data_IF_936436504390
#
_entry.id   IF_936436504390
#
_cell.length_a   1.000
_cell.length_b   1.000
_cell.length_c   1.000
_cell.angle_alpha   90.00
_cell.angle_beta   90.00
_cell.angle_gamma   90.00
#
_symmetry.space_group_name_H-M   'P 1'
#
loop_
_entity.id
_entity.type
_entity.pdbx_description
1 polymer ?
#
# COMPACT_ATOMS: atom_id res chain seq x y z
N UNK A 1 31.94 30.89 43.15
CA UNK A 1 31.95 31.41 41.83
C UNK A 1 31.09 30.60 41.06
N UNK A 2 29.33 31.47 41.32
CA UNK A 2 28.43 30.79 40.66
C UNK A 2 28.70 29.61 39.30
N UNK A 3 28.14 28.40 39.42
CA UNK A 3 28.31 27.84 38.17
C UNK A 3 27.56 27.89 37.20
N UNK A 4 27.31 27.79 36.00
CA UNK A 4 26.71 27.65 34.47
C UNK A 4 27.01 26.09 33.92
N UNK A 5 26.47 25.19 34.72
CA UNK A 5 26.02 24.08 33.27
C UNK A 5 25.17 24.09 32.79
N UNK A 6 25.25 23.96 31.10
CA UNK A 6 24.87 24.50 30.26
C UNK A 6 24.29 23.14 29.78
N UNK A 7 22.66 22.64 30.19
CA UNK A 7 22.66 21.64 29.87
C UNK A 7 21.94 21.30 28.69
N UNK A 8 22.95 20.88 27.92
CA UNK A 8 22.21 20.97 26.32
C UNK A 8 21.06 20.08 26.53
N UNK A 9 19.91 20.82 26.50
CA UNK A 9 18.70 19.76 25.88
C UNK A 9 19.03 19.28 24.95
N UNK A 10 18.97 18.06 24.10
CA UNK A 10 19.25 17.56 23.07
C UNK A 10 17.73 16.92 22.87
N UNK A 11 16.76 18.04 22.21
CA UNK A 11 15.22 17.52 22.15
C UNK A 11 15.41 16.17 20.98
N UNK A 12 15.57 15.22 21.74
CA UNK A 12 14.72 13.85 21.15
C UNK A 12 13.75 14.66 20.08
N UNK A 13 13.63 14.60 18.58
CA UNK A 13 12.61 15.06 17.72
C UNK A 13 11.79 13.68 17.81
N UNK A 14 10.81 13.64 18.78
CA UNK A 14 9.84 12.56 18.56
C UNK A 14 9.35 13.08 17.11
N UNK A 15 9.63 11.49 16.65
CA UNK A 15 8.71 11.31 15.04
C UNK A 15 7.32 10.91 15.94
N UNK A 16 6.61 12.43 15.33
CA UNK A 16 5.34 12.17 15.25
C UNK A 16 4.61 11.58 14.34
N UNK A 17 3.70 10.37 14.53
CA UNK A 17 2.90 9.90 13.31
C UNK A 17 2.48 10.34 12.36
N UNK A 18 3.35 9.97 11.54
CA UNK A 18 2.88 10.31 10.08
C UNK A 18 2.97 8.80 9.52
N UNK A 19 1.70 8.47 9.86
CA UNK A 19 1.12 6.44 9.11
C UNK A 19 0.68 7.16 7.50
N UNK A 20 2.15 7.77 6.68
CA UNK A 20 1.52 7.92 5.20
C UNK A 20 3.06 7.87 4.46
N UNK A 21 2.53 7.59 3.49
CA UNK A 21 3.54 8.15 1.87
C UNK A 21 4.34 9.18 2.68
N UNK A 22 5.67 8.81 2.77
CA UNK A 22 6.57 9.74 3.08
C UNK A 22 7.20 10.61 2.13
N UNK A 23 7.12 12.29 2.24
CA UNK A 23 7.90 12.61 0.55
C UNK A 23 7.08 12.97 -0.16
N UNK A 24 5.79 12.30 -0.22
CA UNK A 24 4.50 12.02 -1.68
C UNK A 24 3.78 13.54 -1.56
N UNK A 25 2.56 14.06 -1.96
CA UNK A 25 1.52 14.62 -2.35
C UNK A 25 0.27 14.60 -2.33
N UNK A 26 -0.80 15.20 -2.36
CA UNK A 26 -1.90 14.58 -2.28
C UNK A 26 -2.14 14.60 -3.92
N UNK A 27 -2.57 13.03 -3.74
CA UNK A 27 -3.26 12.67 -5.64
C UNK A 27 -3.74 13.83 -6.01
N UNK A 28 -4.38 13.95 -6.99
CA UNK A 28 -5.59 14.10 -7.54
C UNK A 28 -6.63 13.30 -7.41
N UNK A 29 -8.03 14.11 -7.09
CA UNK A 29 -9.17 13.42 -6.67
C UNK A 29 -9.63 12.59 -7.91
N UNK A 30 -9.34 11.13 -7.22
CA UNK A 30 -9.99 9.62 -8.31
C UNK A 30 -9.19 9.57 -9.32
N UNK A 31 -7.77 10.16 -9.46
CA UNK A 31 -7.04 10.04 -10.20
C UNK A 31 -6.52 8.37 -10.31
N UNK A 32 -6.80 7.51 -9.39
CA UNK A 32 -6.46 6.37 -8.58
C UNK A 32 -7.44 5.50 -8.72
N UNK A 33 -8.32 5.09 -9.84
CA UNK A 33 -9.48 4.62 -9.41
C UNK A 33 -9.05 2.73 -9.32
N UNK A 34 -8.33 1.97 -9.42
CA UNK A 34 -7.92 1.29 -9.06
C UNK A 34 -7.60 0.76 -7.81
N UNK A 35 -7.38 2.00 -6.72
CA UNK A 35 -6.87 2.23 -5.29
C UNK A 35 -8.13 1.78 -4.59
N UNK A 36 -7.24 1.05 -3.83
CA UNK A 36 -8.59 0.29 -2.62
C UNK A 36 -8.14 0.43 -1.21
N UNK A 37 -8.98 0.33 -0.14
CA UNK A 37 -9.05 0.34 0.79
C UNK A 37 -9.71 -0.88 1.82
N UNK A 38 -8.98 -1.70 2.34
CA UNK A 38 -9.28 -2.88 3.15
C UNK A 38 -9.63 -2.29 4.13
N UNK A 39 -10.86 -2.61 4.44
CA UNK A 39 -11.39 -1.82 6.07
C UNK A 39 -12.14 -3.39 6.92
N UNK A 40 -11.66 -3.27 8.22
CA UNK A 40 -12.44 -4.47 8.94
C UNK A 40 -13.06 -3.35 10.07
N UNK A 41 -13.71 -2.35 9.88
CA UNK A 41 -14.53 -1.25 10.89
C UNK A 41 -13.30 -0.17 11.27
N UNK A 42 -12.00 -0.33 10.53
CA UNK A 42 -11.08 1.09 10.33
C UNK A 42 -10.18 0.27 9.28
N UNK A 43 -9.86 1.73 8.30
CA UNK A 43 -8.45 0.99 7.57
C UNK A 43 -7.50 1.02 7.55
N UNK A 44 -6.88 -0.89 7.17
CA UNK A 44 -5.46 -1.41 7.69
C UNK A 44 -4.61 -1.62 7.20
N UNK A 45 -4.73 -2.07 5.44
CA UNK A 45 -4.24 -1.88 4.26
C UNK A 45 -4.90 -1.42 3.41
N UNK A 46 -4.50 -1.12 2.05
CA UNK A 46 -4.27 -0.94 1.12
C UNK A 46 -5.00 -2.44 -0.24
N UNK A 47 -5.38 -2.06 -1.30
CA UNK A 47 -5.43 -3.07 -2.25
C UNK A 47 -5.28 -2.21 -3.72
N UNK A 48 -5.47 -3.00 -5.07
CA UNK A 48 -5.59 -2.76 -6.15
C UNK A 48 -6.67 -3.53 -6.97
N UNK A 49 -7.80 -2.73 -7.69
CA UNK A 49 -8.25 -3.43 -8.15
C UNK A 49 -8.41 -4.03 -9.86
N UNK A 50 -8.05 -5.16 -9.99
CA UNK A 50 -7.52 -6.05 -10.84
C UNK A 50 -8.51 -5.86 -12.05
N UNK A 51 -9.73 -6.59 -11.61
CA UNK A 51 -11.02 -6.66 -12.74
C UNK A 51 -12.43 -6.26 -11.44
N UNK A 52 -13.45 -6.28 -12.30
CA UNK A 52 -14.29 -6.13 -11.83
C UNK A 52 -14.79 -6.68 -10.66
N UNK A 53 -14.28 -8.00 -10.34
CA UNK A 53 -14.59 -8.12 -8.65
C UNK A 53 -13.48 -9.41 -8.56
N UNK A 54 -12.16 -8.62 -8.45
CA UNK A 54 -10.90 -9.08 -7.87
C UNK A 54 -10.12 -7.84 -7.37
N UNK A 55 -9.40 -8.01 -6.25
CA UNK A 55 -8.69 -7.02 -5.60
C UNK A 55 -7.11 -7.52 -5.52
N UNK A 56 -6.38 -7.46 -5.79
CA UNK A 56 -5.04 -8.14 -5.43
C UNK A 56 -5.09 -7.17 -4.18
N UNK A 57 -3.50 -7.89 -2.73
CA UNK A 57 -3.25 -6.93 -2.09
C UNK A 57 -1.96 -8.15 -1.23
N UNK A 58 -1.34 -7.75 -0.51
CA UNK A 58 -0.47 -8.33 0.29
C UNK A 58 -1.22 -9.08 1.47
N UNK A 59 -0.47 -10.36 1.19
CA UNK A 59 -0.62 -11.87 2.26
C UNK A 59 -1.00 -11.39 3.38
N UNK A 60 0.23 -11.02 3.82
CA UNK A 60 0.30 -10.44 5.60
C UNK A 60 -0.64 -9.73 5.81
N UNK A 61 -1.46 -8.74 4.77
CA UNK A 61 -3.18 -8.33 5.20
C UNK A 61 -4.57 -9.38 5.37
N UNK A 62 -3.84 -10.29 5.50
CA UNK A 62 -5.60 -11.25 6.02
C UNK A 62 -6.11 -11.23 6.77
N UNK A 63 -7.27 -11.24 6.28
CA UNK A 63 -8.60 -11.15 7.42
C UNK A 63 -9.62 -12.44 6.89
N UNK A 64 -10.16 -12.93 7.57
CA UNK A 64 -11.34 -13.69 7.08
C UNK A 64 -12.36 -13.17 6.09
N UNK A 65 -12.74 -12.12 6.43
CA UNK A 65 -13.85 -11.00 5.92
C UNK A 65 -13.04 -9.97 5.66
N UNK A 66 -13.43 -9.04 4.60
CA UNK A 66 -12.82 -7.29 4.72
C UNK A 66 -14.09 -6.64 3.83
N UNK A 67 -14.48 -5.62 4.25
CA UNK A 67 -14.71 -3.98 3.71
C UNK A 67 -13.91 -3.76 2.29
N UNK A 68 -13.80 -3.83 1.22
CA UNK A 68 -13.66 -3.29 0.11
C UNK A 68 -13.99 -1.86 -0.08
N UNK A 69 -13.44 -0.86 -0.21
CA UNK A 69 -13.82 0.31 -0.27
C UNK A 69 -13.61 0.82 -1.25
N UNK A 70 -14.15 1.11 -2.27
CA UNK A 70 -13.15 1.57 -3.87
C UNK A 70 -13.92 3.51 -3.93
N UNK A 71 -12.87 4.07 -4.53
CA UNK A 71 -13.67 5.74 -4.83
C UNK A 71 -12.87 6.78 -3.94
N UNK A 72 -12.69 6.41 -2.97
CA UNK A 72 -12.11 6.87 -1.58
C UNK A 72 -11.37 7.80 -2.28
N UNK A 73 -11.19 9.52 -1.37
CA UNK A 73 -9.95 10.33 -1.83
C UNK A 73 -9.72 11.06 0.08
N UNK A 74 -11.07 10.87 0.53
CA UNK A 74 -11.14 10.91 1.68
C UNK A 74 -11.34 10.16 2.21
N UNK A 75 -10.84 9.20 3.34
CA UNK A 75 -11.13 7.86 4.47
C UNK A 75 -12.35 8.54 5.40
N UNK A 76 -12.10 9.80 5.30
CA UNK A 76 -12.87 9.87 6.66
C UNK A 76 -14.51 10.81 6.49
N UNK A 77 -14.26 10.60 5.05
CA UNK A 77 -16.03 11.41 4.47
C UNK A 77 -16.30 11.04 3.67
N UNK A 78 -17.85 10.45 3.39
CA UNK A 78 -18.00 9.74 2.16
C UNK A 78 -18.37 11.05 1.05
N UNK A 79 -17.93 11.23 -0.08
CA UNK A 79 -17.64 12.15 -0.88
C UNK A 79 -18.77 11.82 -2.35
N UNK A 80 -19.44 10.53 -2.07
CA UNK A 80 -20.52 10.19 -3.01
C UNK A 80 -20.46 9.32 -3.79
N UNK A 81 -18.77 8.98 -4.42
CA UNK A 81 -18.27 7.87 -5.61
C UNK A 81 -17.70 6.69 -4.90
N UNK A 82 -17.92 6.67 -3.56
CA UNK A 82 -17.43 5.66 -2.92
C UNK A 82 -18.74 4.46 -2.87
N UNK A 83 -17.73 3.15 -3.25
CA UNK A 83 -18.37 1.89 -2.84
C UNK A 83 -17.95 0.80 -2.10
N UNK A 84 -18.73 0.47 -1.17
CA UNK A 84 -18.56 -0.37 0.02
C UNK A 84 -18.80 -1.89 -0.43
N UNK A 85 -17.90 -2.61 -0.70
CA UNK A 85 -18.07 -3.98 -1.11
C UNK A 85 -17.85 -5.20 0.04
N UNK A 86 -18.57 -5.88 0.24
CA UNK A 86 -17.69 -7.26 1.30
C UNK A 86 -17.27 -8.45 0.18
N UNK A 87 -16.24 -8.67 1.06
CA UNK A 87 -15.42 -10.13 0.21
C UNK A 87 -15.97 -11.00 0.21
N UNK A 88 -16.53 -11.89 -0.82
CA UNK A 88 -16.88 -13.30 -0.84
C UNK A 88 -15.53 -14.16 -0.74
N UNK A 89 -14.50 -13.97 -0.95
CA UNK A 89 -13.53 -14.86 -0.65
C UNK A 89 -12.17 -14.28 -0.55
N UNK A 90 -11.09 -14.66 0.37
CA UNK A 90 -9.57 -13.91 0.41
C UNK A 90 -8.92 -14.99 0.49
N UNK A 91 -7.81 -15.11 -0.46
CA UNK A 91 -6.97 -16.02 -0.75
C UNK A 91 -5.62 -15.92 -0.76
N UNK A 92 -5.07 -15.88 0.41
CA UNK A 92 -3.47 -15.95 0.15
C UNK A 92 -2.76 -16.76 -0.66
N UNK A 93 -1.31 -16.45 -0.91
CA UNK A 93 -0.38 -17.10 -1.73
C UNK A 93 0.02 -18.37 -0.73
N UNK A 94 -0.14 -19.55 -1.77
CA UNK A 94 -0.45 -20.71 -0.88
C UNK A 94 1.07 -21.29 -0.60
N UNK A 95 2.07 -20.55 -0.84
CA UNK A 95 3.78 -20.74 -0.58
C UNK A 95 3.60 -19.36 0.02
N UNK A 96 3.04 -18.63 0.86
CA UNK A 96 3.20 -17.32 1.57
C UNK A 96 3.73 -17.37 2.75
N UNK A 97 4.88 -17.05 3.04
CA UNK A 97 5.94 -16.97 4.47
C UNK A 97 5.65 -16.23 5.43
N UNK A 98 5.32 -16.29 6.06
CA UNK A 98 5.47 -15.11 7.42
C UNK A 98 6.56 -15.16 8.27
N UNK A 99 7.11 -16.05 7.62
CA UNK A 99 9.30 -16.10 8.73
C UNK A 99 9.79 -14.89 8.06
N UNK A 100 9.74 -14.44 6.14
CA UNK A 100 10.38 -14.05 5.64
C UNK A 100 9.61 -12.96 4.73
N UNK A 101 8.34 -13.18 4.78
CA UNK A 101 7.51 -12.58 4.17
C UNK A 101 7.44 -12.64 2.76
N UNK A 102 7.81 -13.74 2.09
CA UNK A 102 7.98 -14.19 0.95
C UNK A 102 6.74 -14.71 0.47
N UNK A 103 6.31 -14.25 -0.81
CA UNK A 103 5.40 -14.88 -2.00
C UNK A 103 4.06 -13.80 -0.38
N UNK A 104 4.40 -12.36 -1.02
CA UNK A 104 3.31 -11.55 -0.12
C UNK A 104 2.17 -10.74 -0.88
N UNK A 105 1.37 -11.56 -1.47
CA UNK A 105 0.23 -11.48 -2.27
C UNK A 105 -0.64 -12.28 -1.86
N UNK A 106 -1.77 -11.63 -1.95
CA UNK A 106 -3.57 -12.44 -2.03
C UNK A 106 -4.42 -11.90 -2.70
N UNK A 107 -5.20 -12.68 -3.19
CA UNK A 107 -6.38 -12.27 -3.79
C UNK A 107 -7.83 -12.00 -2.78
N UNK A 108 -8.32 -11.37 -2.90
CA UNK A 108 -9.67 -10.68 -3.15
C UNK A 108 -10.99 -10.59 -3.60
N UNK A 109 -11.84 -12.12 -3.77
CA UNK A 109 -13.34 -11.86 -4.28
C UNK A 109 -14.31 -11.64 -3.65
N UNK A 110 -14.78 -10.10 -4.59
CA UNK A 110 -15.78 -9.12 -4.82
C UNK A 110 -16.95 -9.86 -4.36
N UNK A 111 -18.42 -9.49 -3.36
CA UNK A 111 -19.41 -10.45 -3.46
C UNK A 111 -20.10 -9.66 -4.77
N UNK A 112 -20.65 -10.45 -5.58
CA UNK A 112 -21.65 -10.45 -6.71
C UNK A 112 -22.55 -8.90 -6.30
N UNK A 113 -22.36 -7.83 -7.42
CA UNK A 113 -23.08 -6.29 -7.49
C UNK A 113 -22.28 -5.32 -6.36
N UNK A 114 -21.32 -5.08 -7.26
CA UNK A 114 -20.96 -3.64 -7.04
C UNK A 114 -19.72 -3.72 -7.84
N UNK A 115 -20.12 -3.38 -9.51
CA UNK A 115 -18.97 -2.85 -9.94
C UNK A 115 -19.44 -2.09 -11.41
N UNK A 116 -20.74 -2.64 -11.70
CA UNK A 116 -21.38 -1.94 -13.37
C UNK A 116 -22.35 -1.30 -12.99
N UNK A 117 -23.03 -0.85 -11.83
CA UNK A 117 -23.91 0.10 -11.63
C UNK A 117 -24.00 0.89 -10.30
N UNK A 118 -23.09 2.34 -10.04
CA UNK A 118 -23.40 2.80 -9.74
C UNK A 118 -22.59 4.62 -9.70
N UNK A 119 -22.21 5.18 -10.77
CA UNK A 119 -21.96 6.67 -10.40
C UNK A 119 -22.83 7.89 -10.52
N UNK A 120 -22.26 8.52 -9.53
CA UNK A 120 -22.66 9.59 -9.62
C UNK A 120 -21.34 10.53 -9.52
N UNK A 121 -21.62 11.69 -10.09
CA UNK A 121 -21.39 13.47 -10.14
C UNK A 121 -20.25 13.82 -9.23
N UNK A 122 -19.22 14.38 -9.61
CA UNK A 122 -18.63 15.52 -8.60
C UNK A 122 -19.11 16.78 -7.86
N UNK A 123 -18.60 16.27 -6.77
CA UNK A 123 -18.75 17.72 -6.14
C UNK A 123 -17.29 18.52 -5.61
N UNK A 124 -17.19 19.59 -5.44
CA UNK A 124 -15.42 20.53 -4.92
C UNK A 124 -15.49 20.16 -3.66
N UNK A 125 -14.56 20.14 -3.20
CA UNK A 125 -14.06 20.32 -1.32
C UNK A 125 -12.31 20.88 -1.40
N UNK A 126 -12.51 21.62 -0.66
CA UNK A 126 -11.34 22.11 -0.02
C UNK A 126 -10.34 21.67 1.04
N UNK A 127 -9.57 22.62 1.56
CA UNK A 127 -8.17 22.25 1.91
C UNK A 127 -7.56 20.96 2.42
N UNK A 128 -5.84 20.69 2.09
CA UNK A 128 -5.85 19.83 2.33
C UNK A 128 -5.41 19.25 3.88
N UNK A 129 -5.99 17.56 3.76
CA UNK A 129 -6.36 16.79 5.33
C UNK A 129 -5.32 15.60 5.15
N UNK A 130 -4.93 15.27 6.39
CA UNK A 130 -4.55 14.15 6.69
C UNK A 130 -4.79 13.12 6.53
N UNK A 131 -6.08 12.80 5.81
CA UNK A 131 -6.94 11.68 5.67
C UNK A 131 -7.31 11.34 4.18
N UNK A 132 -6.49 12.15 3.26
CA UNK A 132 -6.50 12.25 1.68
C UNK A 132 -5.11 11.71 1.00
N UNK A 133 -6.11 10.71 -0.09
CA UNK A 133 -5.13 9.51 -0.68
C UNK A 133 -3.81 10.42 -0.82
N UNK A 134 -2.56 10.35 -1.00
CA UNK A 134 -1.49 10.38 -1.29
C UNK A 134 -0.83 9.54 -2.47
N UNK A 135 -0.32 10.37 -2.81
CA UNK A 135 0.51 9.40 -3.98
C UNK A 135 1.58 10.03 -4.02
N UNK A 136 3.31 9.18 -4.74
CA UNK A 136 4.34 9.40 -4.54
C UNK A 136 5.14 8.60 -6.31
N UNK A 137 5.90 9.11 -6.60
CA UNK A 137 6.80 8.79 -7.80
C UNK A 137 8.35 8.22 -6.98
N UNK A 138 8.52 6.95 -7.18
CA UNK A 138 9.86 6.38 -6.92
C UNK A 138 10.80 5.71 -8.08
N UNK A 139 11.78 5.46 -7.94
CA UNK A 139 12.30 5.03 -8.62
C UNK A 139 12.58 3.56 -8.73
N UNK A 140 12.49 1.96 -9.51
CA UNK A 140 12.66 0.68 -8.89
C UNK A 140 14.07 0.45 -8.92
N UNK A 141 14.46 0.05 -7.36
CA UNK A 141 16.05 -0.39 -7.86
C UNK A 141 16.52 -1.96 -8.36
N UNK A 142 17.80 -1.58 -8.23
CA UNK A 142 18.43 -3.04 -8.92
C UNK A 142 18.42 -4.05 -7.90
N UNK A 143 18.55 -5.11 -8.24
CA UNK A 143 18.54 -6.19 -7.41
C UNK A 143 19.79 -6.10 -6.28
N UNK A 144 20.36 -5.71 -7.37
CA UNK A 144 22.07 -5.97 -6.27
C UNK A 144 21.82 -4.44 -4.72
N UNK A 145 21.41 -3.53 -5.34
CA UNK A 145 21.15 -1.88 -4.40
C UNK A 145 20.13 -3.17 -3.32
N UNK A 146 18.97 -3.58 -3.78
CA UNK A 146 17.89 -4.15 -2.55
C UNK A 146 18.76 -4.91 -1.90
N UNK A 147 19.64 -5.65 -2.47
CA UNK A 147 19.76 -6.87 -1.59
C UNK A 147 20.91 -6.57 -0.69
N UNK A 148 21.99 -5.38 -1.04
CA UNK A 148 23.14 -4.65 -0.26
C UNK A 148 22.00 -3.70 1.06
N UNK A 149 21.09 -3.58 0.50
CA UNK A 149 20.55 -3.25 1.61
C UNK A 149 19.48 -3.79 2.96
N UNK A 150 19.12 -5.05 2.42
CA UNK A 150 18.88 -5.92 2.65
C UNK A 150 19.70 -7.41 2.69
N UNK A 151 20.97 -7.45 3.10
CA UNK A 151 21.51 -8.67 3.15
C UNK A 151 21.14 -9.91 3.40
N UNK A 152 20.46 -11.26 2.14
CA UNK A 152 20.15 -12.12 2.62
C UNK A 152 18.53 -11.99 3.17
N UNK A 153 18.12 -11.02 2.81
CA UNK A 153 16.32 -11.41 2.76
C UNK A 153 15.61 -11.05 1.31
N UNK A 154 16.05 -10.53 0.85
CA UNK A 154 15.29 -10.21 -0.35
C UNK A 154 15.48 -11.40 -1.91
N UNK A 155 14.15 -12.05 -1.60
CA UNK A 155 13.83 -13.20 -2.82
C UNK A 155 13.69 -12.77 -4.51
N UNK A 156 13.88 -13.50 -5.11
CA UNK A 156 12.90 -13.59 -6.57
C UNK A 156 11.53 -12.71 -6.62
N UNK A 157 10.89 -13.31 -5.65
CA UNK A 157 9.75 -12.53 -5.21
C UNK A 157 9.00 -11.60 -4.68
N UNK A 158 10.34 -10.56 -4.62
CA UNK A 158 10.82 -9.22 -4.04
C UNK A 158 10.81 -8.38 -5.18
N UNK A 159 11.15 -7.39 -4.87
CA UNK A 159 11.73 -5.97 -5.45
C UNK A 159 11.94 -4.81 -4.57
N UNK A 160 12.85 -3.88 -4.31
CA UNK A 160 12.97 -2.36 -4.01
C UNK A 160 12.70 -1.62 -4.18
N UNK A 161 12.19 -0.55 -4.37
CA UNK A 161 11.75 0.94 -5.08
C UNK A 161 12.01 2.09 -4.04
N UNK A 162 12.28 3.17 -4.49
CA UNK A 162 12.77 4.37 -3.59
C UNK A 162 14.03 4.70 -4.16
N UNK A 163 14.43 5.99 -2.48
CA UNK A 163 15.85 6.63 -3.04
C UNK A 163 16.68 6.36 -1.62
N UNK A 164 17.96 5.57 -1.83
CA UNK A 164 18.76 5.20 -0.64
C UNK A 164 19.16 6.43 -0.12
N UNK A 165 19.09 7.58 -0.39
CA UNK A 165 19.11 8.57 0.49
C UNK A 165 17.70 8.94 1.46
N UNK A 166 17.20 7.96 1.17
CA UNK A 166 15.39 7.71 1.98
C UNK A 166 14.81 9.28 1.67
N UNK A 167 13.82 9.35 2.78
CA UNK A 167 13.12 11.10 2.35
C UNK A 167 12.01 10.51 1.53
N UNK A 168 11.63 9.73 1.13
CA UNK A 168 10.51 9.01 -0.05
C UNK A 168 10.37 7.70 -0.02
N UNK A 169 9.25 6.95 0.74
CA UNK A 169 8.55 5.78 1.14
C UNK A 169 7.05 5.62 0.85
N UNK A 170 6.32 4.79 0.86
CA UNK A 170 5.44 3.91 1.29
C UNK A 170 5.13 3.79 2.69
N UNK A 171 4.64 3.67 3.91
CA UNK A 171 4.57 3.63 5.14
C UNK A 171 3.35 2.94 5.51
N UNK A 172 3.11 2.83 6.92
CA UNK A 172 2.09 2.05 7.55
C UNK A 172 1.05 2.90 7.19
N UNK A 173 0.32 1.27 6.95
CA UNK A 173 -1.03 1.96 6.16
C UNK A 173 -1.49 1.69 4.66
N UNK A 174 -0.31 1.65 3.55
CA UNK A 174 -0.37 1.55 2.66
C UNK A 174 0.21 0.13 2.57
N UNK A 175 0.67 -0.75 3.38
CA UNK A 175 0.45 -2.15 2.55
C UNK A 175 -0.31 -2.68 1.84
N UNK A 176 -0.21 -3.66 1.09
CA UNK A 176 -1.15 -3.97 0.18
C UNK A 176 -1.78 -3.26 -0.86
N UNK A 177 -1.25 -1.90 -1.05
CA UNK A 177 -1.38 -1.07 -1.91
C UNK A 177 -0.65 -1.32 -2.99
N UNK A 178 -1.34 -0.17 -4.17
CA UNK A 178 -0.34 -0.52 -5.65
C UNK A 178 0.93 0.39 -5.91
N UNK A 179 2.08 -0.59 -6.55
CA UNK A 179 3.02 0.29 -7.17
C UNK A 179 2.53 0.18 -9.07
N UNK A 180 2.21 1.11 -9.21
CA UNK A 180 2.24 0.97 -10.93
C UNK A 180 2.71 1.86 -12.03
N UNK A 181 2.99 1.35 -12.75
CA UNK A 181 4.02 1.80 -14.07
C UNK A 181 3.45 1.59 -15.48
N UNK A 182 3.08 2.94 -15.84
CA UNK A 182 2.83 2.63 -17.23
C UNK A 182 1.18 2.51 -17.41
N UNK A 183 0.53 2.27 -16.20
CA UNK A 183 -0.90 1.79 -15.90
C UNK A 183 -0.80 0.55 -15.56
N UNK A 184 -0.05 -0.23 -15.48
CA UNK A 184 -0.26 -1.67 -15.25
C UNK A 184 0.04 -1.83 -13.15
N UNK A 185 -0.30 -2.48 -12.93
CA UNK A 185 0.23 -3.24 -11.29
C UNK A 185 1.56 -3.92 -11.35
N UNK A 186 2.55 -3.56 -11.29
CA UNK A 186 4.22 -4.09 -10.79
C UNK A 186 4.11 -4.89 -10.25
N UNK A 187 4.03 -3.69 -8.75
CA UNK A 187 3.88 -4.48 -7.34
C UNK A 187 2.83 -4.22 -6.13
N UNK A 188 3.25 -4.87 -5.08
CA UNK A 188 2.33 -4.86 -3.98
C UNK A 188 3.21 -4.02 -2.57
N UNK A 189 3.09 -2.98 -1.93
CA UNK A 189 3.18 -2.13 -0.80
C UNK A 189 3.12 -3.79 0.32
N UNK A 190 4.57 -4.23 0.60
CA UNK A 190 4.94 -5.21 1.01
C UNK A 190 5.31 -4.98 2.77
N UNK A 191 6.93 -4.57 2.91
CA UNK A 191 7.29 -4.41 3.61
C UNK A 191 8.78 -3.22 4.04
N UNK A 192 9.53 -2.85 4.95
CA UNK A 192 10.44 -1.94 4.98
C UNK A 192 11.19 -2.02 6.50
N UNK A 193 12.21 -1.33 6.63
CA UNK A 193 12.55 -0.79 8.07
C UNK A 193 12.55 0.44 8.18
N UNK A 194 11.97 0.80 8.96
CA UNK A 194 11.42 2.16 9.23
C UNK A 194 10.70 2.77 7.71
N UNK A 195 10.28 4.05 7.58
CA UNK A 195 9.83 4.61 6.32
C UNK A 195 10.70 5.87 5.79
N UNK A 196 11.19 5.73 4.96
CA UNK A 196 11.98 6.21 4.13
C UNK A 196 13.51 6.57 4.92
N UNK A 197 13.33 5.92 5.67
CA UNK A 197 15.23 5.89 6.18
C UNK A 197 16.37 5.60 5.55
N UNK A 198 17.51 6.57 5.47
CA UNK A 198 18.75 6.10 4.30
C UNK A 198 18.98 5.04 4.24
N UNK A 199 19.28 4.44 3.17
CA UNK A 199 19.93 2.99 2.94
C UNK A 199 18.17 1.58 3.27
N UNK A 200 17.42 2.13 3.61
CA UNK A 200 16.01 1.06 3.95
C UNK A 200 15.56 1.40 2.88
N UNK A 201 15.29 1.13 1.63
CA UNK A 201 14.23 1.35 0.36
C UNK A 201 12.83 0.76 0.46
N UNK A 202 12.05 1.03 0.37
CA UNK A 202 10.63 -0.31 0.75
C UNK A 202 10.40 -1.16 -0.33
N UNK A 203 9.78 -2.58 -0.04
CA UNK A 203 9.85 -3.79 -0.64
C UNK A 203 8.60 -4.17 -1.00
N UNK A 204 8.68 -4.59 -1.86
CA UNK A 204 7.32 -4.77 -2.62
C UNK A 204 7.08 -5.65 -3.07
N UNK A 205 6.18 -7.05 -3.00
CA UNK A 205 6.07 -8.08 -4.10
C UNK A 205 5.74 -7.94 -5.12
N UNK A 206 6.49 -8.59 -6.40
CA UNK A 206 6.44 -8.20 -7.64
C UNK A 206 5.46 -9.26 -8.24
N UNK A 207 4.61 -8.31 -8.74
CA UNK A 207 3.20 -9.16 -9.33
C UNK A 207 3.88 -9.77 -10.28
N UNK A 208 4.70 -9.73 -11.78
CA UNK A 208 4.57 -10.06 -12.90
C UNK A 208 5.20 -11.94 -12.49
N UNK A 209 5.45 -11.93 -11.34
CA UNK A 209 6.40 -13.67 -10.98
C UNK A 209 4.97 -14.46 -10.02
N UNK A 210 3.98 -13.60 -10.22
CA UNK A 210 2.84 -14.38 -9.91
C UNK A 210 1.49 -14.17 -10.70
N UNK A 211 1.81 -13.86 -12.27
CA UNK A 211 0.72 -13.68 -13.22
C UNK A 211 -0.25 -14.98 -13.44
N UNK A 212 0.80 -16.53 -13.47
CA UNK A 212 -0.16 -17.64 -13.42
C UNK A 212 -0.59 -18.12 -12.16
N UNK A 213 -0.95 -18.10 -11.12
CA UNK A 213 -0.87 -17.76 -9.70
C UNK A 213 -2.28 -16.95 -9.68
N UNK A 214 -2.55 -15.90 -10.45
CA UNK A 214 -3.02 -15.10 -10.06
C UNK A 214 -4.36 -15.10 -11.17
N UNK A 215 -3.60 -15.35 -12.30
CA UNK A 215 -4.68 -15.62 -13.47
C UNK A 215 -5.67 -17.47 -13.17
N UNK A 216 -5.01 -18.37 -13.02
CA UNK A 216 -5.38 -19.36 -12.19
C UNK A 216 -6.67 -19.60 -11.69
N UNK A 217 -6.01 -18.57 -10.39
CA UNK A 217 -6.83 -18.35 -8.76
C UNK A 217 -8.10 -18.06 -9.42
N UNK A 218 -8.05 -16.63 -9.94
CA UNK A 218 -9.74 -16.21 -10.73
C UNK A 218 -9.71 -17.02 -11.25
N UNK A 219 -9.12 -18.00 -12.70
CA UNK A 219 -10.30 -18.32 -13.30
C UNK A 219 -11.13 -19.94 -12.43
N UNK A 220 -10.30 -20.22 -11.44
CA UNK A 220 -11.19 -21.37 -10.75
C UNK A 220 -12.50 -21.33 -10.10
N UNK A 221 -12.55 -19.58 -9.61
CA UNK A 221 -13.48 -19.27 -8.48
C UNK A 221 -14.34 -18.19 -8.69
#
# INVERSE_FOLDING_TARGET
MISLVFVLLIGAAFATEDDKIVGGYECKAHSQPHQVSLNSGYHFCGGSLVNENWVVSAAHCYESRVEVRLGEHNIKVTEGSEQFISSSRVIRHPNYSSYNIDNDIMLIKLTCCSAQQLCPRWHHVYPADKNKLQCLNIPILSYSDCNNSYPGMITNAMFCAGYLEGGKDSCQGDSGGPVVCNGELQGVVSWGYGCAEPGNPGVYAKVCIFNDWLTSTMATY
#
